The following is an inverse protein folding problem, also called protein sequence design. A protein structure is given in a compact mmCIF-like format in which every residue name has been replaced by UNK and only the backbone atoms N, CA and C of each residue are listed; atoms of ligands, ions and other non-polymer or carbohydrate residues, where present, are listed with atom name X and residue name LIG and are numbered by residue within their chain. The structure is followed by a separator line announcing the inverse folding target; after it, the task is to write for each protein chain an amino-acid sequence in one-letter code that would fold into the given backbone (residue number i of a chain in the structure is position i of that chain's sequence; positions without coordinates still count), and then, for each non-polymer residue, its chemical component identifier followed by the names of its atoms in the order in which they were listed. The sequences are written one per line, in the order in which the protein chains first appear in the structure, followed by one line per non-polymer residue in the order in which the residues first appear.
data_IF_238411736835
#
_entry.id   IF_238411736835
#
_cell.length_a   1.000
_cell.length_b   1.000
_cell.length_c   1.000
_cell.angle_alpha   90.00
_cell.angle_beta   90.00
_cell.angle_gamma   90.00
#
_symmetry.space_group_name_H-M   'P 1'
#
loop_
_entity.id
_entity.type
_entity.pdbx_description
1 polymer ?
#
# COMPACT_ATOMS: atom_id res chain seq x y z
N UNK A 1 -17.57 16.89 -14.66
CA UNK A 1 -17.30 16.19 -13.10
C UNK A 1 -16.41 15.12 -13.22
N UNK A 2 -15.44 15.67 -12.36
CA UNK A 2 -14.59 14.52 -11.79
C UNK A 2 -15.57 13.35 -10.80
N UNK A 3 -15.33 12.19 -10.86
CA UNK A 3 -15.92 10.74 -9.55
C UNK A 3 -15.05 12.03 -8.39
N UNK A 4 -15.70 11.10 -7.27
CA UNK A 4 -14.87 11.35 -6.02
C UNK A 4 -14.10 9.92 -5.84
N UNK A 5 -13.29 10.41 -4.39
CA UNK A 5 -12.31 9.45 -4.67
C UNK A 5 -13.31 7.85 -3.99
N UNK A 6 -14.03 7.98 -3.01
CA UNK A 6 -15.03 7.26 -2.32
C UNK A 6 -16.03 6.79 -4.24
N UNK A 7 -16.06 7.18 -4.93
CA UNK A 7 -16.83 6.65 -6.25
C UNK A 7 -15.66 6.10 -7.14
N UNK A 8 -14.56 6.16 -7.18
CA UNK A 8 -13.75 5.55 -8.03
C UNK A 8 -13.28 4.59 -7.12
N UNK A 9 -12.97 4.60 -5.98
CA UNK A 9 -12.61 3.53 -5.28
C UNK A 9 -13.84 3.01 -3.85
N UNK A 10 -14.71 2.46 -4.23
CA UNK A 10 -15.25 1.71 -3.15
C UNK A 10 -14.96 1.02 -2.50
N UNK A 11 -13.88 0.52 -2.54
CA UNK A 11 -13.08 -0.69 -1.53
C UNK A 11 -12.00 0.08 -1.22
N UNK A 12 -12.18 1.47 -1.36
CA UNK A 12 -10.68 1.77 -0.35
C UNK A 12 -10.72 2.05 1.15
N UNK A 13 -10.19 0.97 1.33
CA UNK A 13 -9.62 1.20 3.29
C UNK A 13 -8.54 1.87 3.47
N UNK A 14 -8.55 3.15 4.33
CA UNK A 14 -7.72 4.03 4.98
C UNK A 14 -7.40 3.48 6.33
N UNK A 15 -6.17 2.81 6.03
CA UNK A 15 -5.47 2.18 7.68
C UNK A 15 -4.42 3.33 7.52
N UNK A 16 -4.15 4.14 9.02
CA UNK A 16 -3.70 4.98 9.41
C UNK A 16 -2.66 4.53 9.40
N UNK A 17 -1.28 5.34 9.04
CA UNK A 17 -0.08 4.88 9.15
C UNK A 17 0.92 4.70 10.62
N UNK A 18 -0.29 4.64 11.47
CA UNK A 18 0.62 4.89 12.98
C UNK A 18 -0.26 3.99 14.03
N UNK A 19 -0.04 3.10 14.43
CA UNK A 19 -0.90 2.49 15.58
C UNK A 19 -0.93 3.23 16.44
N UNK A 20 -1.54 3.90 17.06
CA UNK A 20 -1.53 4.92 18.65
C UNK A 20 -1.02 3.67 20.14
N UNK A 21 -1.67 2.36 19.94
CA UNK A 21 -1.95 1.25 20.83
C UNK A 21 -0.47 0.84 20.93
N UNK A 22 0.83 0.77 19.75
CA UNK A 22 1.86 -0.02 19.80
C UNK A 22 2.74 1.10 20.07
N UNK A 23 3.07 2.27 19.50
CA UNK A 23 3.40 3.17 19.62
C UNK A 23 4.32 2.68 18.19
N UNK A 24 4.03 2.40 17.34
CA UNK A 24 4.66 2.25 16.37
C UNK A 24 4.04 2.12 14.77
N UNK A 25 4.62 2.71 13.81
CA UNK A 25 3.99 2.49 12.61
C UNK A 25 3.33 1.55 11.94
N UNK A 26 2.38 1.32 11.61
CA UNK A 26 1.58 0.13 11.09
C UNK A 26 2.48 -0.42 9.57
N UNK A 27 2.69 -1.60 9.27
CA UNK A 27 3.15 -2.07 8.08
C UNK A 27 2.72 -1.46 6.84
N UNK A 28 3.09 -1.14 6.32
CA UNK A 28 2.52 -0.90 4.82
C UNK A 28 1.81 -2.02 4.37
N UNK A 29 0.81 -1.39 3.70
CA UNK A 29 -0.28 -2.32 2.58
C UNK A 29 0.46 -3.77 1.80
N UNK A 30 0.22 -4.83 1.30
CA UNK A 30 0.69 -5.93 1.16
C UNK A 30 0.81 -5.56 -0.83
N UNK A 31 2.27 -5.73 -1.03
CA UNK A 31 2.37 -5.22 -2.26
C UNK A 31 1.26 -6.24 -3.53
N UNK A 32 0.40 -5.39 -4.34
CA UNK A 32 -0.43 -6.05 -5.10
C UNK A 32 0.34 -6.47 -6.14
N UNK A 33 0.16 -8.03 -6.41
CA UNK A 33 0.86 -8.92 -7.31
C UNK A 33 2.10 -9.79 -6.42
N UNK A 34 2.01 -9.56 -5.00
CA UNK A 34 3.21 -10.40 -4.52
C UNK A 34 2.25 -11.90 -3.91
N UNK A 35 2.80 -12.97 -4.11
CA UNK A 35 2.38 -14.44 -4.44
C UNK A 35 1.61 -15.06 -3.02
N UNK A 36 0.96 -13.94 -1.97
CA UNK A 36 0.08 -13.85 -1.05
C UNK A 36 -1.05 -13.73 -1.30
N UNK A 37 -1.30 -13.17 -2.02
CA UNK A 37 -3.29 -12.80 -3.10
C UNK A 37 -3.64 -13.75 -3.80
N UNK A 38 -3.62 -14.81 -3.03
CA UNK A 38 -5.00 -15.37 -3.85
C UNK A 38 -6.54 -15.10 -3.97
N UNK A 39 -6.77 -13.93 -3.90
CA UNK A 39 -7.86 -13.21 -3.76
C UNK A 39 -8.30 -11.83 -4.25
N UNK A 40 -7.10 -11.04 -5.33
CA UNK A 40 -7.55 -9.99 -6.06
C UNK A 40 -7.17 -9.90 -6.97
N UNK A 41 -7.64 -10.76 -8.17
CA UNK A 41 -7.48 -11.26 -9.49
C UNK A 41 -8.20 -9.65 -10.07
N UNK A 42 -7.48 -9.23 -10.22
CA UNK A 42 -8.36 -7.69 -11.35
C UNK A 42 -8.21 -6.21 -11.19
N UNK A 43 -6.66 -5.94 -10.68
CA UNK A 43 -6.09 -4.84 -10.44
C UNK A 43 -4.66 -4.00 -11.45
N UNK A 44 -4.74 -3.27 -12.31
CA UNK A 44 -2.78 -3.51 -13.03
C UNK A 44 -2.19 -2.83 -11.33
N UNK A 45 -0.40 -3.75 -12.05
CA UNK A 45 0.46 -3.51 -11.30
C UNK A 45 0.95 -2.41 -11.54
N UNK A 46 0.90 -1.48 -10.25
CA UNK A 46 1.39 -0.04 -10.53
C UNK A 46 3.07 -0.80 -10.30
N UNK A 47 3.84 -0.87 -11.53
CA UNK A 47 5.25 -0.59 -11.38
C UNK A 47 5.83 0.48 -11.27
N UNK A 48 6.63 1.31 -10.34
CA UNK A 48 7.27 2.56 -10.27
C UNK A 48 7.38 2.70 -9.05
N UNK A 49 8.86 2.57 -8.32
CA UNK A 49 9.57 3.41 -7.11
C UNK A 49 11.17 2.38 -6.73
N UNK A 50 11.85 2.96 -7.28
CA UNK A 50 13.07 2.33 -7.01
C UNK A 50 13.75 3.09 -5.91
N UNK A 51 14.31 2.92 -5.11
CA UNK A 51 14.95 3.39 -3.74
C UNK A 51 15.66 2.56 -3.29
N UNK A 52 16.75 2.47 -4.17
CA UNK A 52 18.08 2.24 -3.54
C UNK A 52 18.77 3.64 -2.72
N UNK A 53 18.63 3.08 -1.15
CA UNK A 53 19.20 3.87 -0.80
C UNK A 53 20.44 3.35 0.21
N UNK A 54 21.35 3.27 -0.14
CA UNK A 54 22.50 2.86 0.06
C UNK A 54 22.82 3.22 1.97
N UNK A 55 22.97 2.43 2.09
CA UNK A 55 23.32 2.40 4.11
C UNK A 55 24.65 1.40 4.24
N UNK A 56 25.63 1.92 3.25
CA UNK A 56 27.20 1.56 3.94
C UNK A 56 27.11 2.10 5.05
N UNK A 57 27.08 1.57 6.71
CA UNK A 57 28.12 1.67 7.67
C UNK A 57 28.72 0.66 7.74
N UNK A 58 30.06 0.20 7.31
CA UNK A 58 30.96 -0.61 7.91
C UNK A 58 32.26 0.05 7.41
#
# INVERSE_FOLDING_TARGET
MLPTVEEAFPDLVVYPAFDEDSGTPNPPPPHRGGSGQSGQSGQPAQSGGSGDGSGEDQ
#
